data_IF_242431567648
#
_entry.id   IF_242431567648
#
_cell.length_a   1.000
_cell.length_b   1.000
_cell.length_c   1.000
_cell.angle_alpha   90.00
_cell.angle_beta   90.00
_cell.angle_gamma   90.00
#
_symmetry.space_group_name_H-M   'P 1'
#
loop_
_entity.id
_entity.type
_entity.pdbx_description
1 polymer ?
#
# COMPACT_ATOMS: atom_id res chain seq x y z
N UNK A 1 -8.30 -15.41 -29.73
CA UNK A 1 -8.70 -15.34 -28.03
C UNK A 1 -10.24 -15.35 -27.97
N UNK A 2 -10.95 -15.78 -28.54
CA UNK A 2 -12.56 -16.10 -28.42
C UNK A 2 -13.14 -16.17 -26.77
N UNK A 3 -12.32 -16.54 -26.01
CA UNK A 3 -12.99 -16.85 -24.31
C UNK A 3 -11.84 -15.97 -23.41
N UNK A 4 -11.09 -14.75 -23.57
CA UNK A 4 -10.36 -13.94 -22.82
C UNK A 4 -11.58 -13.51 -21.73
N UNK A 5 -12.32 -13.09 -21.93
CA UNK A 5 -13.09 -12.56 -20.74
C UNK A 5 -13.69 -13.45 -19.62
N UNK A 6 -13.87 -14.78 -20.09
CA UNK A 6 -14.04 -15.82 -19.77
C UNK A 6 -13.14 -16.58 -18.36
N UNK A 7 -11.80 -16.63 -19.28
CA UNK A 7 -10.44 -17.12 -18.45
C UNK A 7 -10.26 -15.59 -17.31
N UNK A 8 -10.53 -14.41 -18.41
CA UNK A 8 -10.29 -13.46 -16.74
C UNK A 8 -11.36 -13.39 -15.68
N UNK A 9 -12.98 -13.54 -16.15
CA UNK A 9 -13.54 -13.17 -15.25
C UNK A 9 -13.34 -14.55 -13.90
N UNK A 10 -13.12 -15.82 -14.61
CA UNK A 10 -12.84 -16.95 -13.46
C UNK A 10 -11.06 -16.84 -12.80
N UNK A 11 -10.59 -15.92 -13.40
CA UNK A 11 -8.87 -15.95 -12.71
C UNK A 11 -9.20 -14.85 -11.47
N UNK A 12 -9.97 -13.13 -12.25
CA UNK A 12 -10.33 -12.47 -11.10
C UNK A 12 -11.13 -12.77 -10.37
N UNK A 13 -12.18 -13.66 -10.24
CA UNK A 13 -13.20 -13.82 -8.89
C UNK A 13 -12.50 -14.51 -8.20
N UNK A 14 -11.28 -15.69 -8.67
CA UNK A 14 -10.75 -16.41 -7.58
C UNK A 14 -9.88 -15.01 -6.64
N UNK A 15 -9.05 -14.31 -7.71
CA UNK A 15 -8.06 -13.53 -7.24
C UNK A 15 -8.95 -12.35 -6.33
N UNK A 16 -10.10 -12.32 -6.27
CA UNK A 16 -11.09 -11.33 -5.76
C UNK A 16 -11.16 -11.68 -4.33
N UNK A 17 -11.34 -13.21 -3.99
CA UNK A 17 -11.93 -13.79 -3.14
C UNK A 17 -10.70 -13.39 -2.29
N UNK A 18 -8.92 -13.76 -2.89
CA UNK A 18 -7.90 -14.13 -2.02
C UNK A 18 -7.58 -12.67 -1.73
N UNK A 19 -7.95 -11.82 -2.69
CA UNK A 19 -7.52 -9.85 -2.07
C UNK A 19 -8.03 -10.02 -0.68
N UNK A 20 -9.30 -9.89 -0.95
CA UNK A 20 -10.27 -9.58 0.07
C UNK A 20 -10.29 -10.06 1.20
N UNK A 21 -10.04 -11.50 1.56
CA UNK A 21 -9.50 -12.19 2.73
C UNK A 21 -8.33 -12.15 3.27
N UNK A 22 -7.42 -11.71 2.23
CA UNK A 22 -6.11 -11.22 3.00
C UNK A 22 -6.03 -9.95 3.39
N UNK A 23 -7.34 -9.41 2.77
CA UNK A 23 -7.43 -7.43 3.51
C UNK A 23 -7.62 -8.01 4.94
N UNK A 24 -8.74 -8.17 5.20
CA UNK A 24 -9.36 -8.49 6.55
C UNK A 24 -8.61 -9.12 7.42
N UNK A 25 -7.61 -10.22 6.56
CA UNK A 25 -6.62 -10.63 7.72
C UNK A 25 -5.99 -10.28 8.28
N UNK A 26 -5.47 -9.35 7.19
CA UNK A 26 -4.36 -7.82 8.10
C UNK A 26 -4.79 -7.17 8.31
N UNK A 27 -5.97 -6.40 8.40
CA UNK A 27 -6.57 -5.48 9.33
C UNK A 27 -7.01 -6.22 10.85
N UNK A 28 -7.23 -7.50 10.68
CA UNK A 28 -7.62 -8.35 12.02
C UNK A 28 -6.45 -8.49 12.96
N UNK A 29 -5.21 -8.90 12.33
CA UNK A 29 -4.03 -8.76 12.91
C UNK A 29 -3.54 -7.33 13.09
N UNK A 30 -3.57 -6.47 12.72
CA UNK A 30 -3.14 -4.91 13.19
C UNK A 30 -4.12 -5.04 14.90
N UNK A 31 -5.35 -4.74 14.62
CA UNK A 31 -6.42 -4.60 15.51
C UNK A 31 -5.95 -5.72 16.83
N UNK A 32 -5.91 -6.69 16.54
CA UNK A 32 -5.65 -8.06 17.55
C UNK A 32 -4.07 -7.13 18.29
N UNK A 33 -3.41 -6.85 17.57
CA UNK A 33 -1.95 -6.41 18.25
C UNK A 33 -2.17 -5.09 18.78
N UNK A 34 -3.10 -4.16 18.23
CA UNK A 34 -3.30 -2.77 19.27
C UNK A 34 -3.68 -3.18 20.19
N UNK A 35 -4.88 -3.92 20.17
CA UNK A 35 -5.86 -4.21 21.27
C UNK A 35 -4.90 -4.87 22.59
N UNK A 36 -4.16 -5.99 21.74
CA UNK A 36 -3.55 -7.13 23.07
C UNK A 36 -2.55 -6.76 23.76
N UNK A 37 -1.23 -5.55 22.78
CA UNK A 37 -0.43 -4.93 23.39
C UNK A 37 -0.14 -3.29 23.47
N UNK A 38 -1.07 -2.49 23.09
CA UNK A 38 -1.44 -0.97 23.01
C UNK A 38 0.32 -0.74 22.55
N UNK A 39 1.12 -1.24 22.17
CA UNK A 39 2.37 -0.65 22.22
C UNK A 39 2.76 -0.22 20.35
N UNK A 40 3.31 1.34 20.59
CA UNK A 40 3.38 1.60 19.01
C UNK A 40 4.17 1.00 18.54
N UNK A 41 5.68 0.66 19.34
CA UNK A 41 6.45 -0.74 18.85
C UNK A 41 6.84 -1.71 18.51
N UNK A 42 5.82 -2.46 18.89
CA UNK A 42 5.23 -3.39 18.60
C UNK A 42 4.23 -3.45 17.43
N UNK A 43 3.37 -2.64 17.23
CA UNK A 43 2.88 -2.33 15.96
C UNK A 43 3.57 -2.03 15.16
N UNK A 44 4.48 -1.21 14.98
CA UNK A 44 5.47 -0.96 14.38
C UNK A 44 6.35 -2.20 13.47
N UNK A 45 6.85 -3.12 14.24
CA UNK A 45 7.66 -4.04 13.81
C UNK A 45 6.47 -5.41 13.02
N UNK A 46 5.09 -5.08 13.63
CA UNK A 46 4.29 -5.52 13.29
C UNK A 46 4.36 -5.58 11.39
N UNK A 47 3.95 -4.43 11.14
CA UNK A 47 3.44 -3.64 9.89
C UNK A 47 5.05 -4.24 9.04
N UNK A 48 6.31 -3.40 9.62
CA UNK A 48 7.73 -3.78 9.04
C UNK A 48 7.77 -4.64 8.31
N UNK A 49 7.50 -6.12 9.57
CA UNK A 49 7.42 -7.99 9.07
C UNK A 49 6.87 -7.68 7.99
N UNK A 50 5.31 -7.03 8.01
CA UNK A 50 4.29 -7.30 7.08
C UNK A 50 4.84 -6.51 5.23
N UNK A 51 5.44 -6.02 5.43
CA UNK A 51 5.92 -4.92 4.04
C UNK A 51 7.11 -5.04 4.06
N UNK A 52 8.39 -5.07 4.77
CA UNK A 52 10.12 -4.98 4.29
C UNK A 52 10.66 -6.20 3.76
N UNK A 53 9.87 -7.63 3.37
CA UNK A 53 10.58 -8.48 2.21
C UNK A 53 10.32 -8.53 1.42
N UNK A 54 8.55 -7.81 1.05
CA UNK A 54 7.92 -7.99 -0.22
C UNK A 54 9.01 -6.86 -0.72
N UNK A 55 9.02 -5.28 -0.11
CA UNK A 55 9.49 -4.40 -0.61
C UNK A 55 10.63 -4.69 -0.91
N UNK A 56 11.69 -5.09 -0.18
CA UNK A 56 13.32 -5.40 -0.73
C UNK A 56 13.16 -6.68 -1.69
N UNK A 57 12.39 -8.07 -1.95
CA UNK A 57 12.54 -8.70 -2.78
C UNK A 57 11.58 -8.39 -4.26
N UNK A 58 11.06 -7.29 -4.16
CA UNK A 58 10.12 -7.43 -5.13
C UNK A 58 11.01 -6.49 -6.51
N UNK A 59 11.61 -5.78 -6.30
CA UNK A 59 12.72 -5.79 -7.55
C UNK A 59 13.57 -7.00 -8.04
N UNK A 60 14.07 -7.97 -7.16
CA UNK A 60 14.67 -9.02 -7.46
C UNK A 60 14.02 -10.04 -8.21
N UNK A 61 12.40 -10.55 -7.23
CA UNK A 61 11.77 -11.46 -7.91
C UNK A 61 11.31 -10.49 -9.39
N UNK A 62 10.77 -9.40 -9.51
CA UNK A 62 10.33 -9.12 -10.94
C UNK A 62 10.88 -10.00 -11.95
N UNK A 63 12.51 -9.55 -12.41
CA UNK A 63 13.35 -10.55 -12.80
C UNK A 63 13.30 -11.76 -13.14
N UNK A 64 12.91 -12.79 -11.96
CA UNK A 64 12.97 -14.20 -12.45
C UNK A 64 11.22 -14.67 -12.47
N UNK A 65 10.61 -13.78 -12.37
CA UNK A 65 9.04 -13.87 -12.69
C UNK A 65 8.72 -13.91 -14.01
N UNK A 66 9.41 -13.13 -14.88
CA UNK A 66 9.67 -13.14 -15.83
C UNK A 66 9.87 -14.21 -16.71
N UNK A 67 10.82 -15.25 -16.22
CA UNK A 67 11.02 -15.81 -16.74
C UNK A 67 10.62 -17.76 -16.15
N UNK A 68 9.75 -17.53 -15.16
CA UNK A 68 8.70 -18.05 -14.45
C UNK A 68 7.73 -18.95 -14.95
N UNK A 69 6.71 -19.83 -14.91
CA UNK A 69 5.28 -20.46 -15.05
C UNK A 69 5.00 -19.31 -14.21
N UNK A 70 3.90 -18.52 -14.57
CA UNK A 70 3.50 -17.43 -13.96
C UNK A 70 2.11 -17.84 -13.35
N UNK A 71 1.13 -18.63 -13.30
CA UNK A 71 0.79 -19.49 -12.88
C UNK A 71 0.72 -20.81 -11.54
N UNK A 72 1.67 -21.09 -12.39
CA UNK A 72 2.29 -21.87 -10.64
C UNK A 72 3.07 -20.86 -10.08
N UNK A 73 4.17 -19.71 -10.62
CA UNK A 73 4.51 -19.25 -9.60
C UNK A 73 3.18 -18.62 -8.58
N UNK A 74 1.83 -18.23 -9.06
CA UNK A 74 0.84 -17.48 -8.25
C UNK A 74 0.72 -18.43 -7.23
N UNK A 75 0.06 -20.28 -7.87
CA UNK A 75 -0.75 -21.31 -7.02
C UNK A 75 0.61 -21.17 -5.95
N UNK A 76 1.70 -21.08 -5.93
CA UNK A 76 3.06 -21.92 -4.94
C UNK A 76 3.06 -20.57 -3.97
N UNK A 77 2.81 -19.40 -4.73
CA UNK A 77 3.17 -17.86 -3.30
C UNK A 77 1.46 -18.14 -2.73
N UNK A 78 0.17 -18.50 -3.07
CA UNK A 78 -1.06 -18.23 -2.80
C UNK A 78 -0.79 -19.36 -1.61
N UNK A 79 -0.63 -20.50 -2.02
CA UNK A 79 -0.28 -21.94 -1.35
C UNK A 79 0.58 -21.63 0.07
N UNK A 80 2.36 -20.87 -0.47
CA UNK A 80 2.95 -20.45 0.64
C UNK A 80 2.53 -19.56 1.57
N UNK A 81 1.92 -18.43 1.20
CA UNK A 81 0.86 -17.59 2.27
C UNK A 81 -0.41 -17.87 3.21
N UNK A 82 -1.24 -19.08 2.70
CA UNK A 82 -1.79 -19.80 3.14
C UNK A 82 -1.72 -20.43 3.99
N UNK A 83 0.25 -21.25 3.75
CA UNK A 83 0.47 -22.23 5.20
C UNK A 83 0.85 -21.22 6.00
N UNK A 84 1.50 -20.06 5.88
CA UNK A 84 1.95 -19.48 6.89
C UNK A 84 0.35 -18.81 7.87
N UNK A 85 -0.57 -18.77 7.08
CA UNK A 85 -1.65 -17.98 7.91
C UNK A 85 -2.12 -18.95 8.63
N UNK A 86 -2.41 -20.62 8.08
CA UNK A 86 -2.86 -21.59 8.89
C UNK A 86 -1.99 -21.99 10.30
N UNK A 87 -0.42 -21.64 9.86
CA UNK A 87 -0.12 -22.15 11.43
C UNK A 87 -0.04 -20.66 12.34
N UNK A 88 -0.04 -19.82 11.61
CA UNK A 88 -0.23 -18.70 12.50
C UNK A 88 -2.10 -19.00 13.03
N UNK A 89 -2.92 -19.45 12.51
CA UNK A 89 -4.35 -19.87 13.11
C UNK A 89 -3.89 -21.07 14.21
N UNK A 90 -3.07 -22.09 14.21
CA UNK A 90 -3.09 -22.95 14.86
C UNK A 90 -2.20 -22.75 16.31
N UNK A 91 -1.60 -21.80 15.84
CA UNK A 91 -0.83 -21.24 17.17
C UNK A 91 -1.57 -20.29 18.27
N UNK A 92 -2.64 -19.75 17.66
CA UNK A 92 -3.64 -19.34 18.42
C UNK A 92 -4.35 -20.25 19.05
N UNK A 93 -4.99 -21.05 18.17
CA UNK A 93 -5.63 -22.25 19.22
C UNK A 93 -5.33 -23.18 19.78
N UNK A 94 -3.63 -23.34 19.91
CA UNK A 94 -3.16 -23.95 20.87
C UNK A 94 -2.86 -22.76 21.91
N UNK A 95 -3.16 -21.60 22.10
CA UNK A 95 -2.80 -21.12 22.89
C UNK A 95 -1.49 -20.54 23.51
N UNK A 96 -0.31 -20.74 22.22
CA UNK A 96 0.87 -20.97 22.57
C UNK A 96 1.67 -19.57 21.61
N UNK A 97 0.72 -18.72 20.98
CA UNK A 97 1.01 -17.68 20.11
C UNK A 97 1.66 -16.83 20.73
N UNK A 98 2.88 -16.12 20.17
CA UNK A 98 3.59 -15.07 20.80
C UNK A 98 3.76 -14.06 19.69
N UNK A 99 4.34 -12.38 20.10
CA UNK A 99 4.41 -11.60 19.37
C UNK A 99 5.67 -11.84 18.49
N UNK A 100 6.98 -12.82 18.42
CA UNK A 100 7.63 -12.96 17.84
C UNK A 100 7.58 -14.04 16.33
N UNK A 101 6.44 -15.23 16.65
CA UNK A 101 5.40 -15.99 15.97
C UNK A 101 5.12 -14.95 14.83
N UNK A 102 4.06 -13.98 15.13
CA UNK A 102 3.09 -13.02 14.48
C UNK A 102 4.42 -12.44 13.55
N UNK A 103 5.45 -11.72 14.05
CA UNK A 103 6.23 -11.50 12.99
C UNK A 103 7.41 -12.32 12.08
N UNK A 104 7.33 -13.23 12.50
CA UNK A 104 8.25 -14.05 11.43
C UNK A 104 7.02 -14.73 10.50
N UNK A 105 5.89 -14.71 10.82
CA UNK A 105 4.79 -15.28 9.15
C UNK A 105 3.93 -14.53 8.99
N UNK A 106 4.12 -13.02 9.63
CA UNK A 106 4.03 -11.95 8.71
C UNK A 106 5.08 -11.43 7.91
N UNK A 107 6.58 -11.92 8.27
CA UNK A 107 7.63 -11.56 7.32
C UNK A 107 7.23 -12.73 5.61
N UNK A 108 7.15 -14.45 6.33
CA UNK A 108 6.69 -15.15 5.38
C UNK A 108 6.28 -14.82 4.39
N UNK A 109 4.73 -14.30 5.14
CA UNK A 109 4.10 -13.82 4.15
C UNK A 109 4.01 -13.09 3.17
N UNK A 110 5.28 -12.13 3.65
CA UNK A 110 5.33 -10.86 2.77
C UNK A 110 6.79 -11.30 1.49
N UNK A 111 7.38 -12.29 1.97
CA UNK A 111 7.88 -12.78 1.06
C UNK A 111 7.42 -13.46 0.02
N UNK A 112 5.85 -14.72 -0.01
CA UNK A 112 4.89 -14.97 -0.55
C UNK A 112 4.09 -13.77 -1.82
N UNK A 113 4.22 -12.85 -0.70
CA UNK A 113 3.86 -11.45 -1.62
C UNK A 113 4.39 -11.20 -2.72
N UNK A 114 5.93 -11.24 -2.55
CA UNK A 114 6.99 -10.48 -3.27
C UNK A 114 6.95 -11.54 -4.62
N UNK A 115 6.81 -12.45 -5.07
CA UNK A 115 6.22 -13.33 -5.94
C UNK A 115 5.37 -13.18 -6.33
N UNK A 116 3.81 -13.57 -5.73
CA UNK A 116 2.23 -13.34 -6.38
C UNK A 116 2.26 -12.29 -7.23
N UNK A 117 2.63 -10.50 -6.35
CA UNK A 117 2.12 -9.53 -7.20
C UNK A 117 2.76 -9.31 -8.69
N UNK A 118 3.89 -9.52 -8.92
CA UNK A 118 4.76 -9.32 -9.69
C UNK A 118 4.36 -10.58 -11.25
N UNK A 119 3.84 -11.62 -10.28
CA UNK A 119 3.50 -12.74 -11.30
C UNK A 119 1.52 -12.19 -12.26
N UNK A 120 0.97 -11.98 -11.16
CA UNK A 120 -0.69 -11.70 -11.13
C UNK A 120 -0.27 -10.44 -12.36
N UNK A 121 0.37 -9.39 -12.00
CA UNK A 121 0.00 -8.10 -12.82
C UNK A 121 0.74 -8.63 -14.17
N UNK A 122 2.15 -9.29 -14.46
CA UNK A 122 3.03 -9.93 -15.46
C UNK A 122 1.58 -11.10 -16.77
N UNK A 123 0.58 -11.34 -16.01
CA UNK A 123 -0.18 -12.15 -16.88
C UNK A 123 -1.15 -11.53 -17.20
N UNK A 124 -1.89 -9.86 -16.71
CA UNK A 124 -2.35 -9.43 -17.61
C UNK A 124 -2.53 -8.94 -19.06
N UNK A 125 -1.59 -8.78 -19.67
CA UNK A 125 -1.14 -8.35 -20.89
C UNK A 125 -1.37 -9.86 -21.91
N UNK A 126 -1.10 -11.07 -21.05
CA UNK A 126 -0.86 -11.95 -21.82
C UNK A 126 -2.33 -12.68 -21.93
N UNK A 127 -3.28 -12.40 -21.06
CA UNK A 127 -5.13 -12.73 -20.72
C UNK A 127 -5.58 -12.09 -21.56
N UNK A 128 -5.11 -10.47 -21.58
CA UNK A 128 -5.92 -9.68 -22.85
C UNK A 128 -5.79 -8.89 -23.48
N UNK A 129 -6.52 -8.63 -24.61
CA UNK A 129 -6.44 -7.50 -25.81
C UNK A 129 -5.47 -6.37 -24.77
N UNK A 130 -4.61 -5.91 -25.71
CA UNK A 130 -4.27 -4.34 -25.60
C UNK A 130 -5.19 -3.37 -25.49
N UNK A 131 -6.14 -3.37 -25.95
CA UNK A 131 -7.23 -2.25 -25.73
C UNK A 131 -7.99 -1.84 -24.59
N UNK A 132 -7.87 -3.14 -23.89
CA UNK A 132 -8.88 -3.90 -22.53
C UNK A 132 -7.91 -3.68 -21.42
N UNK A 133 -6.66 -3.17 -21.38
CA UNK A 133 -5.66 -2.86 -20.48
C UNK A 133 -6.02 -1.58 -19.51
N UNK A 134 -6.55 -0.51 -20.31
CA UNK A 134 -6.81 0.12 -19.38
C UNK A 134 -8.40 -0.07 -18.02
N UNK A 135 -8.89 -1.06 -18.82
CA UNK A 135 -10.25 -1.10 -18.08
C UNK A 135 -9.79 -2.16 -17.28
N UNK A 136 -8.61 -3.18 -17.51
CA UNK A 136 -8.57 -3.93 -16.46
C UNK A 136 -7.62 -3.24 -15.07
N UNK A 137 -7.00 -2.23 -15.49
CA UNK A 137 -6.29 -1.79 -14.62
C UNK A 137 -7.41 -1.10 -13.48
N UNK A 138 -8.62 0.05 -14.47
CA UNK A 138 -9.73 -0.15 -13.82
C UNK A 138 -10.26 -0.69 -12.65
N UNK A 139 -10.94 -1.97 -13.26
CA UNK A 139 -10.96 -3.03 -12.07
C UNK A 139 -10.24 -3.48 -11.16
N UNK A 140 -8.58 -3.39 -10.99
CA UNK A 140 -8.05 -3.72 -9.98
C UNK A 140 -7.94 -2.78 -9.07
N UNK A 141 -7.90 -1.07 -9.77
CA UNK A 141 -8.17 0.12 -9.02
C UNK A 141 -9.36 -0.37 -7.81
N UNK A 142 -10.50 -0.68 -8.76
CA UNK A 142 -11.80 -0.97 -7.60
C UNK A 142 -11.80 -2.10 -6.65
N UNK A 143 -10.88 -3.31 -7.09
CA UNK A 143 -11.19 -4.20 -6.16
C UNK A 143 -9.50 -3.58 -5.13
N UNK A 144 -9.30 -2.95 -4.95
CA UNK A 144 -7.94 -2.25 -4.33
C UNK A 144 -8.94 -1.86 -2.81
N UNK A 145 -9.59 -0.27 -3.79
CA UNK A 145 -10.58 0.41 -3.16
C UNK A 145 -11.16 -0.41 -2.35
N UNK A 146 -11.83 -1.40 -2.89
CA UNK A 146 -12.69 -2.22 -2.05
C UNK A 146 -12.32 -2.80 -1.23
N UNK A 147 -11.21 -3.51 -1.00
CA UNK A 147 -10.61 -4.11 -0.05
C UNK A 147 -10.42 -3.00 1.03
N UNK A 148 -10.05 -1.79 1.01
CA UNK A 148 -9.34 -0.82 2.04
C UNK A 148 -10.60 -0.61 2.51
N UNK A 149 -11.65 -0.98 2.18
CA UNK A 149 -13.02 -0.73 2.95
C UNK A 149 -13.75 -1.85 3.35
N UNK A 150 -13.93 -3.01 3.05
CA UNK A 150 -13.79 -4.13 3.49
C UNK A 150 -13.23 -4.65 4.69
N UNK A 151 -11.67 -4.71 4.55
CA UNK A 151 -11.06 -5.56 5.02
C UNK A 151 -11.40 -4.99 6.44
N UNK A 152 -11.02 -3.65 7.26
CA UNK A 152 -11.06 -3.04 7.99
C UNK A 152 -12.55 -3.34 8.37
N UNK A 153 -13.22 -3.31 7.80
CA UNK A 153 -15.25 -3.23 8.11
C UNK A 153 -15.37 -5.12 8.98
N UNK A 154 -14.90 -6.07 7.87
CA UNK A 154 -14.82 -7.00 8.32
C UNK A 154 -13.97 -7.81 9.60
N UNK A 155 -12.87 -7.15 9.80
CA UNK A 155 -11.66 -7.93 10.31
C UNK A 155 -11.73 -6.96 12.07
N UNK A 156 -12.27 -6.00 11.70
CA UNK A 156 -13.47 -5.29 13.36
C UNK A 156 -14.60 -6.47 13.55
N UNK A 157 -15.48 -6.44 12.64
CA UNK A 157 -16.64 -7.11 13.14
C UNK A 157 -16.34 -8.79 13.86
N UNK A 158 -15.30 -9.31 12.99
CA UNK A 158 -14.91 -11.09 13.20
C UNK A 158 -14.14 -10.83 14.03
N UNK A 159 -13.41 -10.34 14.78
CA UNK A 159 -12.44 -10.21 15.85
C UNK A 159 -13.19 -10.64 17.14
N UNK A 160 -14.23 -9.92 17.10
CA UNK A 160 -15.18 -9.79 18.35
C UNK A 160 -16.48 -11.26 18.35
N UNK A 161 -16.66 -11.36 17.45
CA UNK A 161 -17.24 -12.67 16.81
C UNK A 161 -16.65 -14.26 17.43
N UNK A 162 -15.57 -14.38 16.29
CA UNK A 162 -15.34 -15.19 16.64
C UNK A 162 -13.74 -15.46 17.28
N UNK A 163 -12.73 -14.63 17.31
CA UNK A 163 -11.10 -14.81 17.85
C UNK A 163 -10.40 -14.80 16.82
N UNK A 164 -9.08 -14.32 16.75
CA UNK A 164 -8.58 -13.80 15.83
C UNK A 164 -7.78 -15.32 15.22
N UNK A 165 -7.89 -16.63 15.65
CA UNK A 165 -7.39 -18.11 15.15
C UNK A 165 -8.86 -17.77 13.76
N UNK A 166 -9.72 -17.86 13.95
CA UNK A 166 -10.77 -18.40 13.03
C UNK A 166 -10.83 -17.59 12.15
N UNK A 167 -10.50 -16.08 12.26
CA UNK A 167 -10.13 -15.26 10.89
C UNK A 167 -9.26 -15.36 10.04
N UNK A 168 -8.19 -16.15 10.83
CA UNK A 168 -6.63 -16.19 9.90
C UNK A 168 -7.26 -17.28 8.85
N UNK A 169 -8.68 -18.09 9.26
CA UNK A 169 -8.46 -19.35 8.20
C UNK A 169 -9.67 -18.49 6.49
N UNK A 170 -9.88 -17.46 6.87
CA UNK A 170 -10.39 -16.83 5.48
C UNK A 170 -9.21 -16.71 4.56
N UNK A 171 -8.30 -16.08 4.74
CA UNK A 171 -6.88 -16.27 3.95
C UNK A 171 -6.80 -17.54 3.42
N UNK A 172 -7.24 -18.60 3.70
CA UNK A 172 -6.39 -19.85 3.93
C UNK A 172 -7.85 -20.38 2.73
N UNK A 173 -8.95 -20.04 3.16
CA UNK A 173 -10.26 -20.31 2.10
C UNK A 173 -10.13 -19.12 1.01
N UNK A 174 -9.33 -18.23 0.84
CA UNK A 174 -9.26 -17.40 0.36
C UNK A 174 -8.73 -17.44 -1.25
N UNK A 175 -7.49 -18.24 -0.82
CA UNK A 175 -6.36 -18.71 -1.49
C UNK A 175 -6.67 -20.27 -1.65
N UNK A 176 -7.15 -21.13 -1.31
CA UNK A 176 -7.79 -21.95 -1.92
C UNK A 176 -8.76 -22.32 -2.80
N UNK A 177 -9.60 -20.98 -3.40
CA UNK A 177 -10.38 -20.92 -4.17
C UNK A 177 -9.48 -19.85 -5.31
N UNK A 178 -8.79 -18.85 -4.97
CA UNK A 178 -7.73 -18.44 -5.74
C UNK A 178 -6.77 -19.91 -6.98
N UNK A 179 -6.02 -20.60 -5.78
CA UNK A 179 -5.74 -21.75 -6.35
C UNK A 179 -6.31 -22.44 -7.25
N UNK A 180 -7.33 -22.63 -7.02
CA UNK A 180 -8.42 -23.91 -7.51
C UNK A 180 -8.80 -23.16 -8.85
N UNK A 181 -9.08 -21.72 -8.73
CA UNK A 181 -9.87 -21.13 -10.50
C UNK A 181 -8.32 -21.04 -11.44
N UNK A 182 -6.94 -21.04 -10.64
CA UNK A 182 -6.40 -20.90 -11.23
C UNK A 182 -5.60 -22.39 -11.97
N UNK A 183 -6.00 -23.43 -11.36
CA UNK A 183 -6.09 -24.79 -11.90
C UNK A 183 -6.85 -25.09 -13.18
N UNK A 184 -8.09 -24.54 -13.51
CA UNK A 184 -9.20 -24.57 -14.28
C UNK A 184 -8.55 -23.72 -15.43
N UNK A 185 -7.63 -22.67 -15.66
CA UNK A 185 -7.15 -21.85 -16.45
C UNK A 185 -5.63 -22.20 -17.19
N UNK A 186 -5.51 -21.76 -18.66
CA UNK A 186 -4.17 -22.03 -18.91
C UNK A 186 -3.77 -20.28 -18.92
N UNK A 187 -2.99 -19.97 -17.96
CA UNK A 187 -2.39 -18.49 -18.52
C UNK A 187 -0.82 -18.89 -19.53
N UNK A 188 -0.81 -18.25 -21.38
CA UNK A 188 0.15 -18.28 -21.60
C UNK A 188 1.44 -17.74 -20.85
N UNK A 189 2.16 -18.42 -21.16
CA UNK A 189 3.89 -18.11 -20.96
C UNK A 189 4.47 -17.31 -22.33
N UNK A 190 5.11 -16.00 -21.81
CA UNK A 190 5.73 -16.12 -22.71
C UNK A 190 6.96 -16.94 -23.49
N UNK A 191 7.11 -16.66 -24.83
CA UNK A 191 7.99 -17.09 -25.55
C UNK A 191 8.94 -16.32 -24.95
N UNK A 192 10.49 -17.54 -24.38
CA UNK A 192 11.70 -17.20 -24.17
C UNK A 192 12.54 -16.14 -24.53
N UNK A 193 12.42 -15.52 -24.38
CA UNK A 193 12.93 -14.31 -25.10
C UNK A 193 14.96 -14.36 -24.83
N UNK A 194 15.70 -15.07 -25.43
CA UNK A 194 16.84 -14.98 -25.52
C UNK A 194 17.72 -13.90 -25.49
N UNK A 195 17.13 -12.58 -25.05
CA UNK A 195 17.66 -11.31 -24.88
C UNK A 195 18.75 -11.52 -23.87
N UNK A 196 19.45 -11.00 -23.65
CA UNK A 196 20.17 -10.79 -22.25
C UNK A 196 19.52 -10.68 -21.15
N UNK A 197 20.47 -11.45 -20.36
CA UNK A 197 19.92 -11.27 -18.42
C UNK A 197 19.95 -9.62 -18.34
N UNK A 198 18.38 -9.25 -17.96
CA UNK A 198 18.98 -7.86 -17.99
C UNK A 198 19.58 -7.64 -16.09
N UNK A 199 20.53 -6.54 -16.68
CA UNK A 199 21.28 -6.15 -15.49
C UNK A 199 20.64 -5.17 -14.13
N UNK A 200 20.00 -5.84 -13.15
CA UNK A 200 19.49 -5.08 -12.35
C UNK A 200 20.36 -3.82 -12.07
N UNK A 201 21.12 -3.86 -11.80
CA UNK A 201 21.94 -2.74 -11.91
C UNK A 201 22.19 -1.42 -12.99
N UNK A 202 22.22 -2.19 -14.12
CA UNK A 202 21.75 -1.10 -15.29
C UNK A 202 20.43 -0.63 -15.22
N UNK A 203 19.56 -1.31 -15.12
CA UNK A 203 17.98 -0.74 -15.02
C UNK A 203 17.98 0.07 -13.99
N UNK A 204 18.53 0.07 -13.08
CA UNK A 204 18.70 1.32 -11.45
C UNK A 204 18.77 2.18 -11.99
N UNK A 205 20.95 2.42 -12.54
CA UNK A 205 21.33 3.21 -13.09
C UNK A 205 20.51 3.87 -14.38
N UNK A 206 19.44 3.26 -15.05
CA UNK A 206 18.89 3.68 -16.55
C UNK A 206 17.92 4.81 -15.58
N UNK A 207 17.54 3.82 -14.99
CA UNK A 207 15.93 4.79 -13.95
C UNK A 207 16.33 6.00 -13.35
N UNK A 208 17.75 6.06 -12.48
CA UNK A 208 18.23 7.00 -11.67
C UNK A 208 18.81 7.87 -12.53
N UNK A 209 19.49 7.60 -13.71
CA UNK A 209 19.79 8.95 -14.67
C UNK A 209 18.18 9.53 -15.17
N UNK A 210 17.12 8.78 -15.78
CA UNK A 210 16.23 9.51 -16.07
C UNK A 210 15.63 10.80 -14.84
N UNK A 211 15.58 10.10 -13.91
CA UNK A 211 15.08 10.80 -13.25
C UNK A 211 15.91 12.58 -12.73
N UNK A 212 17.75 12.06 -12.67
CA UNK A 212 17.86 13.22 -12.47
C UNK A 212 18.21 14.21 -13.93
N UNK A 213 17.89 13.56 -14.91
CA UNK A 213 18.58 14.51 -16.53
C UNK A 213 16.81 15.38 -16.60
N UNK A 214 16.29 15.40 -15.83
CA UNK A 214 15.12 16.36 -15.75
C UNK A 214 15.23 17.29 -14.47
N UNK A 215 15.79 18.69 -14.66
CA UNK A 215 15.72 19.51 -13.90
C UNK A 215 14.42 19.84 -12.68
N UNK A 216 14.63 19.48 -11.46
CA UNK A 216 14.00 20.06 -10.63
C UNK A 216 13.48 18.13 -9.75
N UNK A 217 13.53 16.67 -10.86
CA UNK A 217 12.91 15.94 -10.81
C UNK A 217 13.50 15.09 -9.45
N UNK A 218 14.77 15.35 -9.60
CA UNK A 218 15.25 14.63 -8.24
C UNK A 218 14.67 15.18 -7.20
N UNK A 219 14.71 16.53 -6.76
CA UNK A 219 14.20 17.16 -5.81
C UNK A 219 12.39 16.76 -5.37
N UNK A 220 11.86 17.01 -6.57
CA UNK A 220 10.47 16.31 -6.24
C UNK A 220 10.13 15.12 -5.85
N UNK A 221 11.03 13.62 -6.29
CA UNK A 221 11.46 12.29 -5.64
C UNK A 221 11.85 12.57 -4.18
N UNK A 222 12.75 13.20 -4.15
CA UNK A 222 13.27 13.49 -2.65
C UNK A 222 12.22 13.76 -2.02
N UNK A 223 11.56 15.33 -1.80
CA UNK A 223 10.68 15.64 -1.44
C UNK A 223 9.46 14.53 -0.97
N UNK A 224 8.80 13.72 -1.86
CA UNK A 224 7.65 12.97 -2.02
C UNK A 224 8.31 11.65 -1.10
N UNK A 225 9.84 11.44 -1.10
CA UNK A 225 9.83 10.21 0.14
C UNK A 225 10.01 10.60 1.41
N UNK A 226 10.55 11.91 1.86
CA UNK A 226 10.45 12.53 3.02
C UNK A 226 8.93 12.76 3.68
N UNK A 227 8.47 12.96 2.69
CA UNK A 227 6.88 13.06 3.04
C UNK A 227 6.19 11.86 3.00
N UNK A 228 6.49 10.77 2.49
CA UNK A 228 6.47 9.48 3.05
C UNK A 228 6.62 8.38 3.97
N UNK A 229 8.09 8.87 4.35
CA UNK A 229 8.79 8.95 5.82
C UNK A 229 8.03 9.23 7.21
N UNK A 230 7.49 10.21 6.97
CA UNK A 230 6.23 10.32 7.81
C UNK A 230 4.69 10.18 7.85
N UNK A 231 4.27 10.10 7.01
CA UNK A 231 2.92 9.89 6.31
C UNK A 231 2.80 7.88 7.27
N UNK A 232 3.34 7.26 6.06
CA UNK A 232 3.46 5.72 6.98
C UNK A 232 3.21 5.50 7.90
N UNK A 233 4.63 6.04 8.46
CA UNK A 233 4.14 5.47 10.32
C UNK A 233 3.20 6.04 11.02
N UNK A 234 2.57 7.16 10.60
CA UNK A 234 1.63 7.78 11.38
C UNK A 234 -0.25 7.27 10.90
N UNK A 235 0.15 6.78 9.98
CA UNK A 235 -0.78 5.79 8.89
C UNK A 235 -0.96 4.52 10.23
N UNK A 236 0.03 3.78 10.40
CA UNK A 236 -0.09 2.63 10.98
C UNK A 236 -0.28 2.68 12.67
N UNK A 237 -0.12 4.16 12.74
CA UNK A 237 -1.00 3.71 14.18
C UNK A 237 -2.72 4.77 14.64
N UNK A 238 -2.65 4.88 13.21
CA UNK A 238 -4.49 5.42 13.41
C UNK A 238 -5.13 4.52 14.28
N UNK A 239 -4.99 3.57 14.24
CA UNK A 239 -5.57 2.05 15.59
C UNK A 239 -5.39 2.65 17.02
N UNK A 240 -4.06 2.56 17.09
CA UNK A 240 -3.46 2.81 18.25
C UNK A 240 -3.98 4.60 19.08
N UNK A 241 -3.86 5.11 18.31
CA UNK A 241 -4.07 6.01 18.34
C UNK A 241 -6.03 6.55 18.97
N UNK A 242 -6.68 5.98 17.93
CA UNK A 242 -7.97 5.48 18.66
C UNK A 242 -8.18 4.70 19.40
N UNK A 243 -7.61 3.91 20.33
CA UNK A 243 -7.22 3.20 21.19
C UNK A 243 -7.06 3.55 22.84
N UNK A 244 -5.80 4.23 22.34
CA UNK A 244 -5.16 5.25 23.66
C UNK A 244 -5.71 6.18 23.79
N UNK A 245 -6.17 7.28 22.72
CA UNK A 245 -6.12 8.47 23.10
C UNK A 245 -7.74 8.76 23.10
N UNK A 246 -8.58 8.27 22.35
CA UNK A 246 -9.65 8.38 22.26
C UNK A 246 -10.88 6.99 22.81
N UNK A 247 -9.90 6.13 23.75
CA UNK A 247 -10.89 5.20 24.43
C UNK A 247 -11.43 4.11 23.91
N UNK A 248 -11.52 4.32 22.18
CA UNK A 248 -12.35 3.43 21.24
C UNK A 248 -11.69 1.81 21.13
N UNK A 249 -12.57 0.87 20.71
CA UNK A 249 -12.33 -0.28 20.31
C UNK A 249 -12.00 -0.68 18.76
N UNK A 250 -12.44 -2.26 18.77
CA UNK A 250 -12.36 -2.35 17.38
C UNK A 250 -13.13 -1.47 16.35
N UNK A 251 -14.30 -1.90 16.56
CA UNK A 251 -15.18 -0.83 15.85
C UNK A 251 -14.91 0.63 15.31
N UNK A 252 -14.05 1.32 16.73
CA UNK A 252 -13.71 2.89 16.39
C UNK A 252 -12.76 3.00 15.20
N UNK A 253 -11.80 1.90 15.61
CA UNK A 253 -10.71 1.58 14.45
C UNK A 253 -11.11 1.54 12.95
N UNK A 254 -12.12 0.58 12.78
CA UNK A 254 -12.37 -0.06 11.99
C UNK A 254 -13.29 1.17 10.95
N UNK A 255 -14.02 2.13 11.82
CA UNK A 255 -14.38 3.39 11.55
C UNK A 255 -13.69 4.57 11.01
N UNK A 256 -12.64 4.57 11.69
CA UNK A 256 -11.70 5.46 11.13
C UNK A 256 -10.69 4.98 9.73
N UNK A 257 -10.32 3.86 9.36
CA UNK A 257 -9.94 2.99 8.15
C UNK A 257 -11.03 3.01 7.04
N UNK A 258 -12.21 2.65 7.72
CA UNK A 258 -13.48 3.02 6.41
C UNK A 258 -13.82 4.46 6.03
N UNK A 259 -13.57 5.48 7.14
CA UNK A 259 -14.12 6.47 6.49
C UNK A 259 -12.92 7.56 5.68
N UNK A 260 -11.41 7.04 5.77
CA UNK A 260 -10.25 7.08 5.18
C UNK A 260 -10.34 6.59 3.70
N UNK A 261 -10.42 5.57 3.71
CA UNK A 261 -11.07 4.68 2.71
C UNK A 261 -11.71 5.21 1.38
N UNK A 262 -13.19 5.87 2.46
CA UNK A 262 -13.91 6.38 1.57
C UNK A 262 -13.90 7.83 1.59
N UNK A 263 -12.88 8.61 2.04
CA UNK A 263 -12.06 9.70 1.58
C UNK A 263 -10.99 9.56 0.34
N UNK A 264 -10.37 8.38 0.24
CA UNK A 264 -9.50 8.29 -0.69
C UNK A 264 -10.40 7.79 -2.28
N UNK A 265 -11.64 6.95 -1.96
CA UNK A 265 -12.50 6.91 -3.21
C UNK A 265 -13.45 8.15 -3.50
N UNK A 266 -13.64 9.39 -2.65
CA UNK A 266 -14.26 10.39 -3.15
C UNK A 266 -13.39 11.36 -3.89
N UNK A 267 -11.94 10.94 -3.54
CA UNK A 267 -10.39 11.86 -4.24
C UNK A 267 -10.23 11.84 -5.46
N UNK A 268 -10.44 9.95 -5.30
CA UNK A 268 -10.35 9.75 -6.78
C UNK A 268 -11.09 9.96 -8.12
N UNK A 269 -12.32 9.81 -7.31
CA UNK A 269 -13.49 10.33 -8.47
C UNK A 269 -13.35 11.90 -8.77
N UNK A 270 -13.00 12.73 -7.80
CA UNK A 270 -12.78 14.20 -8.30
C UNK A 270 -11.85 14.16 -9.34
N UNK A 271 -11.00 13.89 -8.73
CA UNK A 271 -9.60 13.69 -9.77
C UNK A 271 -9.96 12.96 -11.28
N UNK A 272 -10.85 11.98 -11.22
CA UNK A 272 -10.80 11.16 -12.16
C UNK A 272 -11.97 11.66 -13.22
N UNK A 273 -12.91 12.75 -12.74
CA UNK A 273 -14.04 13.13 -13.09
C UNK A 273 -13.84 14.20 -14.12
N UNK A 274 -12.68 15.18 -14.11
CA UNK A 274 -12.72 15.80 -15.25
C UNK A 274 -11.16 16.32 -14.78
N UNK A 275 -11.44 17.06 -16.37
CA UNK A 275 -9.34 17.50 -16.63
C UNK A 275 -8.95 18.84 -16.04
N UNK A 276 -8.34 18.90 -15.07
CA UNK A 276 -8.01 20.16 -14.29
C UNK A 276 -6.72 20.90 -14.60
N UNK A 277 -6.78 22.72 -14.91
CA UNK A 277 -6.11 23.20 -15.47
C UNK A 277 -5.33 23.79 -14.51
N UNK A 278 -5.34 23.22 -13.47
CA UNK A 278 -4.14 23.96 -12.08
C UNK A 278 -2.96 23.63 -12.39
N UNK A 279 -1.60 24.46 -12.20
CA UNK A 279 -0.83 23.46 -12.14
C UNK A 279 -0.52 22.31 -11.21
N UNK A 280 0.05 20.96 -11.44
CA UNK A 280 0.15 19.77 -10.41
C UNK A 280 1.05 20.10 -9.41
N UNK A 281 2.49 20.36 -9.18
CA UNK A 281 3.04 20.81 -8.72
C UNK A 281 2.52 21.60 -7.18
N UNK A 282 1.83 22.77 -7.85
CA UNK A 282 1.25 23.93 -7.06
C UNK A 282 0.16 22.49 -5.61
N UNK A 283 -0.59 21.94 -6.72
CA UNK A 283 -1.59 20.96 -5.79
C UNK A 283 -0.88 20.22 -5.03
N UNK A 284 0.10 19.68 -5.43
CA UNK A 284 1.06 18.62 -4.40
C UNK A 284 1.64 19.30 -3.64
N UNK A 285 1.62 20.30 -3.65
CA UNK A 285 2.58 21.12 -2.15
C UNK A 285 1.60 21.85 -0.98
N UNK A 286 0.00 21.99 -2.04
CA UNK A 286 -0.76 21.84 -1.14
C UNK A 286 -1.70 20.79 -0.49
N UNK A 287 -1.16 19.89 -1.24
CA UNK A 287 -1.80 18.77 -0.37
C UNK A 287 -0.77 18.12 0.93
N UNK A 288 0.46 18.67 0.34
CA UNK A 288 1.44 18.00 1.67
C UNK A 288 1.10 19.44 2.58
N UNK A 289 0.99 20.07 2.65
CA UNK A 289 0.37 21.39 3.57
C UNK A 289 -0.92 20.68 4.39
N UNK A 290 -2.12 20.17 3.41
CA UNK A 290 -3.23 20.14 3.95
C UNK A 290 -2.81 18.35 4.87
N UNK A 291 -2.51 17.48 4.32
CA UNK A 291 -2.16 16.38 5.22
C UNK A 291 -0.92 16.92 6.75
N UNK A 292 -0.15 17.28 6.37
CA UNK A 292 0.54 18.13 7.89
C UNK A 292 -0.68 18.51 8.25
N UNK A 293 -1.08 19.44 8.65
CA UNK A 293 -2.19 20.40 9.09
C UNK A 293 -3.07 19.66 9.67
N UNK A 294 -3.84 18.26 8.61
CA UNK A 294 -4.79 17.41 9.59
C UNK A 294 -4.06 16.02 10.42
N UNK A 295 -2.86 16.07 10.33
CA UNK A 295 -1.99 15.24 11.27
C UNK A 295 -1.78 16.17 12.63
N UNK A 296 -1.13 16.88 12.55
CA UNK A 296 -0.78 17.97 13.73
C UNK A 296 -2.20 18.43 14.45
N UNK A 297 -3.21 18.28 13.54
CA UNK A 297 -4.84 18.57 14.02
C UNK A 297 -5.47 17.60 15.08
N UNK A 298 -4.99 16.55 14.36
CA UNK A 298 -5.62 15.33 14.85
C UNK A 298 -4.83 14.92 16.18
N UNK A 299 -3.68 14.91 15.99
CA UNK A 299 -2.93 15.20 17.48
C UNK A 299 -2.81 16.50 18.69
N UNK A 300 -3.53 17.15 18.15
CA UNK A 300 -4.06 18.23 19.38
C UNK A 300 -5.84 18.35 19.61
N UNK A 301 -6.45 17.14 19.27
CA UNK A 301 -7.71 16.89 19.67
C UNK A 301 -7.62 16.18 20.91
N UNK A 302 -9.04 16.73 21.88
CA UNK A 302 -9.05 16.31 23.20
C UNK A 302 -9.87 14.47 22.96
N UNK A 303 -9.53 13.60 23.88
CA UNK A 303 -9.87 12.53 23.96
C UNK A 303 -11.72 12.23 23.93
N UNK A 304 -12.41 13.03 23.73
CA UNK A 304 -13.90 13.29 23.70
C UNK A 304 -14.43 14.04 22.23
N UNK A 305 -13.06 13.88 21.28
CA UNK A 305 -13.06 14.67 19.94
C UNK A 305 -12.81 13.79 18.64
N UNK A 306 -13.46 12.38 19.20
CA UNK A 306 -13.39 11.33 18.15
C UNK A 306 -13.96 11.44 17.12
N UNK A 307 -15.34 12.14 16.73
CA UNK A 307 -16.42 12.41 15.54
C UNK A 307 -15.26 13.17 15.05
N UNK A 308 -14.57 14.31 15.40
CA UNK A 308 -13.66 15.23 14.49
C UNK A 308 -12.34 14.40 13.94
N UNK A 309 -11.74 13.10 14.59
CA UNK A 309 -10.64 12.55 14.70
C UNK A 309 -11.40 11.91 13.10
N UNK A 310 -12.64 11.65 13.14
CA UNK A 310 -13.15 10.33 11.76
C UNK A 310 -13.29 11.70 10.48
N UNK A 311 -13.23 13.08 11.41
CA UNK A 311 -13.77 13.66 10.05
C UNK A 311 -12.46 14.29 9.77
N UNK A 312 -11.70 14.65 9.89
CA UNK A 312 -9.92 14.65 9.85
C UNK A 312 -9.32 13.58 8.85
N UNK A 313 -9.99 12.17 9.40
CA UNK A 313 -9.33 10.89 8.56
C UNK A 313 -10.13 11.28 6.97
N UNK A 314 -11.26 11.20 6.81
CA UNK A 314 -12.35 11.59 5.34
C UNK A 314 -11.41 12.68 4.79
N UNK A 315 -10.70 13.91 5.21
CA UNK A 315 -10.05 14.88 4.24
C UNK A 315 -8.73 14.20 4.38
N UNK A 316 -8.05 13.32 4.92
CA UNK A 316 -6.84 13.13 4.86
C UNK A 316 -7.18 12.28 3.71
N UNK A 317 -7.77 10.83 3.42
CA UNK A 317 -7.92 10.19 2.31
C UNK A 317 -8.30 11.19 1.23
N UNK A 318 -9.17 12.01 1.27
CA UNK A 318 -9.78 12.46 -0.14
C UNK A 318 -8.31 13.23 -0.44
N UNK A 319 -7.66 14.46 0.37
CA UNK A 319 -6.09 14.73 0.30
C UNK A 319 -4.59 13.63 -0.26
N UNK A 320 -4.77 12.08 0.05
CA UNK A 320 -3.89 11.37 -0.07
C UNK A 320 -3.85 10.96 -1.34
N UNK A 321 -5.05 10.98 -1.43
CA UNK A 321 -5.53 10.46 -3.23
C UNK A 321 -5.53 11.38 -4.26
N UNK A 322 -5.48 13.01 -3.82
CA UNK A 322 -5.49 13.72 -4.57
C UNK A 322 -4.07 13.91 -5.15
N UNK A 323 -3.43 13.82 -3.92
CA UNK A 323 -1.76 13.84 -4.15
C UNK A 323 -1.20 13.00 -4.63
N UNK A 324 -1.35 11.67 -4.61
CA UNK A 324 -1.09 10.84 -5.34
C UNK A 324 -1.65 10.74 -7.08
N UNK A 325 -2.81 10.90 -7.28
CA UNK A 325 -3.07 11.00 -8.65
C UNK A 325 -2.09 11.98 -9.41
N UNK A 326 -2.31 13.06 -8.87
CA UNK A 326 -1.23 14.59 -9.28
C UNK A 326 0.11 14.04 -9.61
N UNK A 327 0.84 13.19 -8.16
CA UNK A 327 1.85 12.83 -8.20
C UNK A 327 2.31 11.84 -9.77
N UNK A 328 1.82 10.98 -9.74
CA UNK A 328 1.95 10.17 -10.45
C UNK A 328 1.71 10.32 -12.19
N UNK A 329 0.43 11.42 -12.10
CA UNK A 329 0.11 12.49 -13.28
C UNK A 329 1.46 13.17 -13.71
N UNK A 330 2.00 13.98 -13.28
CA UNK A 330 3.43 14.64 -13.65
C UNK A 330 4.56 13.96 -13.92
N UNK A 331 4.55 12.71 -13.59
CA UNK A 331 5.75 11.41 -13.52
C UNK A 331 5.58 11.07 -15.07
N UNK A 332 4.38 10.94 -15.43
CA UNK A 332 4.11 10.23 -16.13
C UNK A 332 3.99 11.18 -17.68
N UNK A 333 3.75 12.74 -16.81
CA UNK A 333 3.82 13.38 -18.34
C UNK A 333 5.18 13.84 -18.70
N UNK A 334 6.29 13.62 -17.70
CA UNK A 334 7.53 14.55 -17.88
C UNK A 334 8.75 12.78 -17.95
N UNK A 335 8.65 11.91 -17.82
CA UNK A 335 9.37 10.45 -17.71
C UNK A 335 8.82 10.39 -19.24
N UNK A 336 10.06 9.64 -20.36
CA UNK A 336 9.73 8.83 -21.33
C UNK A 336 8.85 7.34 -20.84
N UNK A 337 7.99 6.96 -22.00
CA UNK A 337 7.56 5.76 -21.79
C UNK A 337 8.20 4.57 -21.32
N UNK A 338 9.41 4.28 -22.28
CA UNK A 338 10.52 3.53 -22.31
C UNK A 338 11.47 3.59 -21.19
N UNK A 339 11.52 3.95 -20.52
CA UNK A 339 11.98 4.38 -19.09
C UNK A 339 10.99 4.31 -17.92
N UNK A 340 9.98 5.06 -18.40
CA UNK A 340 8.56 5.09 -16.93
C UNK A 340 8.53 3.98 -15.78
N UNK A 341 8.35 2.62 -16.20
CA UNK A 341 8.38 1.40 -15.30
C UNK A 341 9.48 1.66 -14.55
N UNK A 342 10.96 1.94 -15.21
CA UNK A 342 11.81 1.71 -13.93
C UNK A 342 12.00 2.93 -13.43
N UNK A 343 11.68 3.94 -13.45
CA UNK A 343 11.92 5.46 -12.40
C UNK A 343 9.87 5.10 -11.37
N UNK A 344 8.87 4.23 -12.00
CA UNK A 344 8.02 4.35 -11.22
C UNK A 344 8.62 3.03 -10.01
N UNK A 345 9.25 2.43 -10.54
CA UNK A 345 9.64 1.08 -9.81
C UNK A 345 10.79 1.68 -8.29
N UNK A 346 11.67 2.51 -9.05
CA UNK A 346 12.41 3.26 -8.25
C UNK A 346 11.77 4.00 -7.25
N UNK A 347 10.79 4.44 -7.82
CA UNK A 347 10.30 5.65 -6.38
C UNK A 347 9.07 4.57 -5.90
N UNK A 348 8.48 3.92 -5.63
CA UNK A 348 7.80 2.71 -4.68
C UNK A 348 9.03 1.84 -4.05
N UNK A 349 9.98 1.98 -4.14
CA UNK A 349 11.39 1.02 -3.72
C UNK A 349 11.35 1.99 -2.37
N UNK A 350 12.05 3.40 -2.95
CA UNK A 350 12.79 4.75 -2.42
C UNK A 350 11.42 5.23 -1.15
N UNK A 351 10.27 5.10 -1.33
CA UNK A 351 8.74 5.35 -1.05
C UNK A 351 9.05 4.42 0.42
N UNK A 352 9.37 2.83 0.21
CA UNK A 352 9.06 1.90 1.33
C UNK A 352 10.13 1.68 2.54
N UNK A 353 11.49 1.41 1.71
CA UNK A 353 12.46 1.01 2.42
C UNK A 353 12.94 2.40 3.65
N UNK A 354 12.78 3.76 3.40
CA UNK A 354 13.12 4.61 4.13
C UNK A 354 11.54 4.98 5.32
N UNK A 355 10.28 4.34 4.77
CA UNK A 355 9.39 4.59 5.53
C UNK A 355 8.94 3.43 6.75
N UNK A 356 10.10 2.27 6.52
CA UNK A 356 10.62 1.20 7.25
C UNK A 356 11.22 1.85 8.52
N UNK A 357 12.03 2.51 8.26
CA UNK A 357 12.94 3.50 8.85
C UNK A 357 12.38 4.20 9.62
N UNK A 358 11.63 5.03 8.96
CA UNK A 358 10.32 5.81 9.91
C UNK A 358 9.62 5.51 10.39
N UNK A 359 8.72 4.10 10.31
CA UNK A 359 8.20 3.55 10.94
C UNK A 359 8.96 2.91 12.86
N UNK A 360 10.24 2.46 12.78
CA UNK A 360 10.98 1.58 14.11
C UNK A 360 11.07 3.42 14.38
N UNK A 361 11.89 4.61 14.09
CA UNK A 361 11.99 5.39 14.68
C UNK A 361 10.31 6.31 15.57
N UNK A 362 9.52 6.40 14.98
CA UNK A 362 7.96 6.58 14.85
C UNK A 362 7.33 5.93 16.17
N UNK A 363 7.54 4.80 16.18
CA UNK A 363 7.39 3.70 17.05
C UNK A 363 8.18 4.10 18.34
N UNK A 364 9.44 4.24 18.36
CA UNK A 364 10.39 4.79 19.55
C UNK A 364 9.98 6.09 20.00
N UNK A 365 9.60 6.54 19.27
CA UNK A 365 8.94 8.26 19.34
C UNK A 365 7.86 8.42 20.39
N UNK A 366 6.65 7.46 19.63
CA UNK A 366 5.22 7.43 19.99
C UNK A 366 5.43 6.81 22.00
N UNK A 367 6.51 6.33 21.96
CA UNK A 367 6.52 5.80 23.68
C UNK A 367 7.07 6.13 24.39
N UNK A 368 7.81 7.13 23.84
CA UNK A 368 8.71 8.60 25.14
C UNK A 368 8.17 9.64 25.33
N UNK A 369 7.50 10.20 24.05
CA UNK A 369 6.71 11.26 23.73
C UNK A 369 4.76 11.72 24.02
N UNK A 370 4.60 10.15 23.86
CA UNK A 370 3.34 10.36 23.36
C UNK A 370 2.72 10.13 21.72
N UNK A 371 1.92 9.10 21.49
CA UNK A 371 1.17 9.49 20.71
C UNK A 371 0.71 10.77 19.96
N UNK A 372 -0.20 11.03 20.57
CA UNK A 372 -0.81 12.36 20.32
C UNK A 372 0.62 13.73 19.89
N UNK A 373 1.54 13.76 20.42
CA UNK A 373 3.02 14.61 20.32
C UNK A 373 3.97 14.23 18.74
N UNK A 374 3.82 12.67 18.54
CA UNK A 374 4.28 11.76 17.48
C UNK A 374 3.13 12.08 16.18
N UNK A 375 2.00 12.57 16.42
CA UNK A 375 1.05 13.62 15.34
C UNK A 375 1.45 14.99 15.00
N UNK A 376 1.60 15.07 16.11
CA UNK A 376 1.67 17.02 16.30
C UNK A 376 3.44 17.37 15.59
N UNK A 377 4.07 16.02 15.65
CA UNK A 377 5.53 16.21 15.01
C UNK A 377 6.00 15.99 13.68
N UNK A 378 5.04 14.75 13.24
CA UNK A 378 4.67 14.43 12.04
C UNK A 378 4.10 15.43 11.35
N UNK A 379 3.01 16.02 11.65
CA UNK A 379 2.47 16.91 10.93
C UNK A 379 3.19 18.15 10.48
N UNK A 380 3.78 18.85 11.39
CA UNK A 380 4.56 19.76 11.59
C UNK A 380 5.62 19.62 10.42
N UNK A 381 6.43 18.47 10.62
CA UNK A 381 7.56 18.20 9.31
C UNK A 381 7.03 18.42 8.33
N UNK A 382 5.71 17.63 8.23
CA UNK A 382 5.11 17.53 6.52
C UNK A 382 4.98 18.68 5.94
N UNK A 383 4.57 19.85 7.12
CA UNK A 383 4.07 20.91 6.39
C UNK A 383 5.57 22.09 6.16
N UNK A 384 6.24 21.89 6.80
CA UNK A 384 7.52 22.29 6.40
C UNK A 384 8.10 21.72 5.54
N UNK A 385 8.04 20.60 5.03
CA UNK A 385 8.42 20.21 3.68
C UNK A 385 7.22 20.46 2.21
N UNK A 386 6.46 20.93 2.89
CA UNK A 386 5.25 21.31 1.70
C UNK A 386 5.51 23.49 1.69
N UNK A 387 5.84 23.43 2.79
CA UNK A 387 6.45 24.85 2.12
C UNK A 387 7.94 25.07 2.05
N UNK A 388 8.40 24.31 1.96
CA UNK A 388 9.93 24.16 1.74
C UNK A 388 9.86 23.51 -0.18
N UNK A 389 8.71 23.17 -0.04
CA UNK A 389 8.42 22.73 -1.82
C UNK A 389 8.22 24.16 -2.86
N UNK A 390 7.62 24.93 -2.06
CA UNK A 390 7.30 26.24 -2.94
C UNK A 390 8.45 26.64 -3.06
N UNK A 391 9.38 26.98 -2.10
CA UNK A 391 11.06 27.70 -2.15
C UNK A 391 12.15 26.90 -3.40
N UNK A 392 11.60 25.67 -3.53
CA UNK A 392 12.30 25.15 -4.97
C UNK A 392 11.61 25.22 -6.51
N UNK A 393 12.31 26.43 -6.90
CA UNK A 393 12.63 27.30 -8.33
C UNK A 393 12.72 25.53 -9.09
N UNK A 394 13.11 25.02 -9.43
CA UNK A 394 13.56 23.56 -9.49
C UNK A 394 11.92 22.89 -9.99
N UNK A 395 11.76 23.00 -9.12
CA UNK A 395 10.44 21.77 -8.66
C UNK A 395 9.35 22.58 -9.36
N UNK A 396 9.04 23.68 -9.20
CA UNK A 396 8.18 24.71 -9.42
C UNK A 396 7.88 24.66 -11.07
N UNK A 397 8.48 24.58 -11.76
CA UNK A 397 8.65 24.65 -13.36
C UNK A 397 8.52 23.56 -13.72
N UNK A 398 8.48 22.29 -13.32
CA UNK A 398 8.27 20.82 -13.74
C UNK A 398 7.19 20.68 -14.18
N UNK A 399 5.55 21.65 -13.96
CA UNK A 399 4.38 21.51 -14.69
C UNK A 399 4.40 22.33 -15.56
N UNK A 400 5.08 24.05 -15.83
CA UNK A 400 4.80 24.74 -16.38
C UNK A 400 4.99 24.08 -18.31
N UNK A 401 3.75 24.36 -18.56
CA UNK A 401 4.42 24.05 -20.42
C UNK A 401 5.42 25.21 -20.75
N UNK A 402 6.24 24.27 -21.50
CA UNK A 402 6.95 25.27 -22.82
C UNK A 402 6.04 26.33 -23.24
N UNK A 403 6.35 27.63 -23.55
CA UNK A 403 5.25 28.89 -24.01
C UNK A 403 5.56 28.76 -25.23
#
# INVERSE_FOLDING_TARGET
MENWKKTFAVIWSGQLASILSSSVVAFAIIFWVSLETGSAQVLALAAIAGMLPQSLLGPLVGVYVDRWDRKWTMILADSFIALCTFLLAVLFWLDIARMWHIYVLLACRSVGSAFHTPAMQASVPLLAPKQQLTRIAGINQIISSLSNIIGPAFGALLINLTGIGNILLLDVAGAFIACTTLLFVRIPNPERSTTQAPSLWREFREGFSAMHAIPGMGWFFTLAILVWFFIMPVGVMFPLMTLQHFGGGAYEMSLIEIVWGGGALIGGAVMGARTYRVNRIVLINLMYLTIGLLFAASGMLPPTAFALFAALSLIEGITSSVFNSSFVSVIQSRIDAGVLGRVMSLYYSFGLLPSAIGLLGTGFLAEHVGLTTTFVIAGTVICCIGLAAFCIPSVMRLDKRPS
#
